data_IF_560351696010
#
_entry.id   IF_560351696010
#
_cell.length_a   1.000
_cell.length_b   1.000
_cell.length_c   1.000
_cell.angle_alpha   90.00
_cell.angle_beta   90.00
_cell.angle_gamma   90.00
#
_symmetry.space_group_name_H-M   'P 1'
#
loop_
_entity.id
_entity.type
_entity.pdbx_description
1 polymer ?
#
# COMPACT_ATOMS: atom_id res chain seq x y z
N UNK A 1 -19.97 -10.97 1.45
CA UNK A 1 -18.76 -10.63 2.33
C UNK A 1 -18.63 -9.18 2.01
N UNK A 2 -18.69 -8.11 3.58
CA UNK A 2 -18.40 -7.43 3.72
C UNK A 2 -16.90 -6.83 3.59
N UNK A 3 -16.81 -5.82 2.90
CA UNK A 3 -15.21 -5.33 2.86
C UNK A 3 -14.95 -5.02 4.12
N UNK A 4 -13.90 -5.46 4.85
CA UNK A 4 -13.46 -4.79 6.10
C UNK A 4 -12.83 -3.64 6.00
N UNK A 5 -14.19 -2.90 7.06
CA UNK A 5 -13.76 -1.49 7.54
C UNK A 5 -12.40 -1.10 6.98
N UNK A 6 -11.65 0.02 7.45
CA UNK A 6 -10.08 0.51 6.96
C UNK A 6 -10.19 0.81 8.48
N UNK A 7 -9.28 0.37 9.22
CA UNK A 7 -9.04 0.81 10.18
C UNK A 7 -8.40 2.33 10.01
N UNK A 8 -8.25 3.22 11.04
CA UNK A 8 -8.27 4.11 10.67
C UNK A 8 -7.05 4.78 11.01
N UNK A 9 -6.62 5.81 10.32
CA UNK A 9 -4.65 6.07 11.12
C UNK A 9 -4.53 6.58 12.05
N UNK A 10 -3.47 6.14 12.42
CA UNK A 10 -3.00 6.93 14.09
C UNK A 10 -3.13 8.20 14.11
N UNK A 11 -3.75 8.55 15.77
CA UNK A 11 -3.72 9.62 15.59
C UNK A 11 -2.41 9.90 16.56
N UNK A 12 -1.25 10.52 16.33
CA UNK A 12 -0.19 10.66 16.89
C UNK A 12 -0.05 11.58 17.80
N UNK A 13 -1.07 12.55 18.29
CA UNK A 13 -1.30 13.61 18.79
C UNK A 13 -2.13 13.07 20.21
N UNK A 14 -2.93 11.89 20.26
CA UNK A 14 -3.70 10.92 20.95
C UNK A 14 -2.79 9.90 21.41
N UNK A 15 -1.52 9.61 20.69
CA UNK A 15 -1.24 8.10 20.93
C UNK A 15 -1.29 7.48 20.43
N UNK A 16 -0.16 6.34 20.58
CA UNK A 16 -0.42 4.59 19.80
C UNK A 16 0.53 5.19 18.13
N UNK A 17 1.18 4.68 17.55
CA UNK A 17 1.64 4.43 16.41
C UNK A 17 0.86 3.30 15.93
N UNK A 18 1.36 3.52 14.27
CA UNK A 18 0.64 2.27 13.11
C UNK A 18 1.66 1.01 14.28
N UNK A 19 2.72 0.80 14.29
CA UNK A 19 3.67 -0.06 14.57
C UNK A 19 2.68 -0.71 16.13
N UNK A 20 1.84 0.45 16.97
CA UNK A 20 1.81 -0.13 18.16
C UNK A 20 0.43 -1.12 17.82
N UNK A 21 -0.78 -0.59 16.72
CA UNK A 21 -1.75 -0.97 16.03
C UNK A 21 -1.07 -2.57 15.54
N UNK A 22 -0.29 -1.96 14.50
CA UNK A 22 0.25 -3.51 14.09
C UNK A 22 0.65 -4.78 15.24
N UNK A 23 1.74 -4.21 15.97
CA UNK A 23 2.03 -5.42 17.01
C UNK A 23 1.07 -6.40 18.05
N UNK A 24 0.07 -4.98 18.41
CA UNK A 24 -1.11 -5.46 19.05
C UNK A 24 -1.83 -6.45 18.14
N UNK A 25 -2.35 -6.16 17.04
CA UNK A 25 -3.16 -7.16 15.94
C UNK A 25 -1.77 -8.53 15.81
N UNK A 26 -0.83 -8.54 15.65
CA UNK A 26 0.04 -9.64 15.26
C UNK A 26 0.27 -10.53 16.60
N UNK A 27 0.15 -9.89 17.49
CA UNK A 27 0.21 -10.71 19.16
C UNK A 27 -1.31 -11.18 19.55
N UNK A 28 -1.95 -10.79 18.88
CA UNK A 28 -3.56 -11.30 19.14
C UNK A 28 -4.17 -11.99 18.19
N UNK A 29 -3.35 -12.38 17.44
CA UNK A 29 -3.98 -13.00 15.91
C UNK A 29 -5.23 -12.24 15.53
N UNK A 30 -5.14 -10.63 15.44
CA UNK A 30 -6.19 -10.03 14.86
C UNK A 30 -6.10 -9.67 13.71
N UNK A 31 -4.84 -9.84 12.63
CA UNK A 31 -4.50 -9.60 11.20
C UNK A 31 -5.81 -9.55 10.14
N UNK A 32 -6.66 -8.97 9.82
CA UNK A 32 -7.40 -8.94 8.17
C UNK A 32 -6.63 -10.20 7.46
N UNK A 33 -7.12 -10.80 6.87
CA UNK A 33 -6.81 -11.77 5.48
C UNK A 33 -5.60 -11.05 5.04
N UNK A 34 -6.18 -9.81 4.03
CA UNK A 34 -5.48 -8.66 3.62
C UNK A 34 -5.30 -7.48 4.41
N UNK A 35 -4.09 -6.91 4.49
CA UNK A 35 -3.65 -5.60 5.55
C UNK A 35 -2.78 -4.70 4.35
N UNK A 36 -3.34 -3.79 4.36
CA UNK A 36 -2.26 -2.70 3.59
C UNK A 36 -1.85 -1.89 4.27
N UNK A 37 -0.27 -1.52 4.16
CA UNK A 37 0.65 -0.41 5.06
C UNK A 37 0.63 0.65 4.21
N UNK A 38 0.50 1.47 4.53
CA UNK A 38 1.05 2.79 3.59
C UNK A 38 2.03 3.73 4.68
N UNK A 39 3.24 3.95 4.07
CA UNK A 39 3.93 4.87 5.12
C UNK A 39 3.96 6.70 4.79
N UNK A 40 3.58 7.32 6.06
CA UNK A 40 4.27 8.09 5.78
C UNK A 40 5.02 8.76 4.61
N UNK A 41 4.43 10.19 4.05
CA UNK A 41 5.81 10.84 3.25
C UNK A 41 6.87 10.84 3.52
N UNK A 42 7.77 11.19 4.96
CA UNK A 42 8.97 10.91 5.18
C UNK A 42 9.02 9.28 5.01
N UNK A 43 8.55 8.40 5.20
CA UNK A 43 8.93 6.76 4.80
C UNK A 43 8.95 6.31 3.83
N UNK A 44 8.30 7.28 2.79
CA UNK A 44 8.04 6.72 1.24
C UNK A 44 9.03 6.34 0.23
N UNK A 45 10.24 6.62 0.75
CA UNK A 45 10.92 6.88 0.30
C UNK A 45 10.75 7.90 -1.63
N UNK A 46 10.12 8.37 -1.50
CA UNK A 46 10.10 9.41 -2.09
C UNK A 46 11.06 10.70 -2.12
N UNK A 47 11.85 10.82 -3.43
CA UNK A 47 13.08 11.82 -3.44
C UNK A 47 12.98 13.28 -2.56
N UNK A 48 12.18 13.57 -1.88
CA UNK A 48 12.56 14.05 -0.75
C UNK A 48 13.13 14.05 0.60
N UNK A 49 13.36 12.76 0.58
CA UNK A 49 13.57 12.33 1.71
C UNK A 49 14.48 10.87 1.61
N UNK A 50 16.04 11.11 2.28
CA UNK A 50 16.47 9.70 1.88
C UNK A 50 16.14 8.33 2.50
N UNK A 51 16.48 7.55 1.49
CA UNK A 51 15.89 6.01 1.15
C UNK A 51 16.18 5.13 2.44
N UNK A 52 17.08 5.57 3.34
CA UNK A 52 17.64 4.66 4.73
C UNK A 52 15.80 4.78 5.35
N UNK A 53 15.14 6.32 5.44
CA UNK A 53 13.56 6.25 6.76
C UNK A 53 12.61 5.06 5.64
N UNK A 54 13.03 4.78 4.44
CA UNK A 54 12.00 3.93 4.49
C UNK A 54 12.26 2.29 4.41
N UNK A 55 13.82 1.93 4.69
CA UNK A 55 13.81 0.73 4.80
C UNK A 55 14.11 0.73 6.82
N UNK A 56 14.11 1.81 7.04
CA UNK A 56 14.36 1.81 9.13
C UNK A 56 11.83 1.68 8.90
N UNK A 57 11.54 2.09 7.86
CA UNK A 57 10.38 2.00 8.26
C UNK A 57 9.43 -0.20 7.84
N UNK A 58 10.07 -0.13 6.27
CA UNK A 58 9.86 -1.77 6.38
C UNK A 58 10.62 -2.46 7.53
N UNK A 59 11.52 -2.17 8.07
CA UNK A 59 12.13 -2.84 9.22
C UNK A 59 10.94 -3.11 10.67
N UNK A 60 10.60 -2.15 10.59
CA UNK A 60 9.84 -1.58 11.79
C UNK A 60 8.26 -2.68 11.48
N UNK A 61 7.81 -2.79 10.08
CA UNK A 61 6.83 -3.79 10.10
C UNK A 61 7.44 -5.28 10.19
N UNK A 62 8.67 -5.54 9.48
CA UNK A 62 8.83 -7.00 9.94
C UNK A 62 9.20 -7.56 10.99
N UNK A 63 9.87 -6.56 11.94
CA UNK A 63 10.39 -6.62 13.29
C UNK A 63 8.52 -7.12 13.88
N UNK A 64 7.69 -6.00 13.70
CA UNK A 64 6.26 -6.38 14.40
C UNK A 64 5.46 -7.63 13.52
N UNK A 65 5.96 -8.26 12.22
CA UNK A 65 5.18 -9.32 11.73
C UNK A 65 5.75 -10.43 12.72
N UNK A 66 7.52 -10.18 12.41
CA UNK A 66 8.39 -11.69 13.00
C UNK A 66 7.95 -11.72 14.44
N UNK A 67 7.68 -10.74 15.23
CA UNK A 67 7.62 -11.27 16.54
C UNK A 67 6.19 -12.55 16.96
N UNK A 68 5.82 -12.78 15.91
CA UNK A 68 4.74 -13.92 15.85
C UNK A 68 4.98 -15.52 14.78
N UNK A 69 5.80 -15.90 15.95
CA UNK A 69 6.40 -16.83 14.82
C UNK A 69 5.35 -18.08 13.55
N UNK A 70 4.53 -18.23 14.51
CA UNK A 70 3.01 -18.72 14.02
C UNK A 70 2.33 -18.36 13.39
N UNK A 71 2.13 -16.53 12.99
CA UNK A 71 1.64 -15.76 12.35
C UNK A 71 2.59 -15.64 10.92
N UNK A 72 3.84 -15.67 11.42
CA UNK A 72 4.78 -15.20 10.34
C UNK A 72 4.83 -16.30 9.40
N UNK A 73 4.71 -17.89 9.38
CA UNK A 73 5.00 -19.00 8.73
C UNK A 73 3.56 -18.71 7.94
N UNK A 74 2.74 -18.18 7.95
CA UNK A 74 1.43 -18.37 6.99
C UNK A 74 1.45 -16.97 6.68
N UNK A 75 2.38 -15.83 6.52
CA UNK A 75 1.93 -14.55 5.78
C UNK A 75 3.01 -14.56 4.68
N UNK A 76 2.57 -13.54 3.78
CA UNK A 76 3.32 -13.33 2.62
C UNK A 76 3.05 -11.32 2.70
N UNK A 77 4.60 -10.84 2.95
CA UNK A 77 4.99 -9.27 3.05
C UNK A 77 5.14 -8.89 1.58
N UNK A 78 4.35 -8.18 0.67
CA UNK A 78 4.52 -7.39 -0.48
C UNK A 78 5.02 -6.46 -0.32
N UNK A 79 6.38 -6.24 -0.66
CA UNK A 79 6.55 -4.46 -0.64
C UNK A 79 6.34 -3.88 -2.28
N UNK A 80 5.86 -2.73 -2.87
CA UNK A 80 5.91 -2.03 -3.94
C UNK A 80 5.40 -1.06 -3.68
N UNK A 81 6.38 -0.50 -4.91
CA UNK A 81 6.28 1.05 -5.27
C UNK A 81 5.71 1.54 -6.06
N UNK A 82 5.01 2.90 -6.09
CA UNK A 82 3.88 3.00 -6.73
C UNK A 82 4.48 3.69 -8.11
N UNK A 83 5.71 4.41 -7.94
CA UNK A 83 7.17 4.59 -9.09
C UNK A 83 7.65 4.77 -9.43
N UNK A 84 8.98 5.03 -10.28
CA UNK A 84 9.98 5.01 -10.15
C UNK A 84 10.72 6.07 -9.91
N UNK A 85 10.22 7.27 -9.54
CA UNK A 85 10.50 8.58 -8.74
C UNK A 85 11.25 9.42 -10.15
N UNK A 86 11.26 8.82 -11.62
CA UNK A 86 12.03 9.49 -12.54
C UNK A 86 13.25 8.86 -12.54
N UNK A 87 13.88 8.11 -11.65
CA UNK A 87 15.12 7.47 -12.04
C UNK A 87 15.49 6.65 -13.33
N UNK A 88 16.22 6.72 -13.34
CA UNK A 88 16.41 5.72 -14.99
C UNK A 88 16.16 4.26 -14.48
N UNK A 89 15.28 3.58 -15.33
CA UNK A 89 15.57 1.77 -15.34
C UNK A 89 16.14 1.35 -16.75
N UNK A 90 16.94 0.96 -17.03
CA UNK A 90 17.38 0.43 -18.34
C UNK A 90 16.50 -0.68 -18.93
N UNK A 91 15.22 -0.68 -18.24
CA UNK A 91 14.31 -1.76 -18.64
C UNK A 91 13.26 -0.97 -19.33
N UNK A 92 13.05 -0.85 -20.61
CA UNK A 92 11.93 -0.35 -20.75
C UNK A 92 10.35 -0.84 -20.60
N UNK A 93 9.54 -0.07 -19.71
CA UNK A 93 8.37 -0.75 -19.22
C UNK A 93 7.61 -1.59 -20.42
N UNK A 94 7.12 -2.47 -20.28
CA UNK A 94 5.90 -3.16 -21.15
C UNK A 94 5.02 -2.65 -21.40
N UNK A 95 4.44 -2.52 -22.51
CA UNK A 95 3.23 -1.55 -23.04
C UNK A 95 2.20 -2.16 -22.85
N UNK A 96 0.98 -1.46 -22.47
CA UNK A 96 -0.41 -2.25 -21.67
C UNK A 96 -0.94 -2.72 -23.63
N UNK A 97 -1.56 -4.15 -24.02
CA UNK A 97 -1.90 -4.23 -24.95
C UNK A 97 -2.79 -3.44 -25.75
N UNK A 98 -2.33 -2.99 -27.14
CA UNK A 98 -3.19 -2.20 -27.40
C UNK A 98 -4.85 -2.88 -27.39
N UNK A 99 -5.71 -1.88 -27.03
CA UNK A 99 -6.93 -2.41 -27.35
C UNK A 99 -7.50 -2.70 -27.98
N UNK A 100 -8.19 -3.94 -28.76
CA UNK A 100 -8.64 -4.58 -29.83
C UNK A 100 -9.63 -3.47 -30.07
N UNK A 101 -10.01 -3.25 -31.29
CA UNK A 101 -10.85 -1.90 -31.55
C UNK A 101 -12.47 -2.65 -31.31
N UNK A 102 -12.73 -2.09 -30.36
CA UNK A 102 -14.12 -2.85 -29.57
C UNK A 102 -15.29 -2.17 -30.70
N UNK A 103 -15.93 -2.75 -31.07
CA UNK A 103 -17.25 -2.78 -31.87
C UNK A 103 -18.11 -2.67 -30.62
N UNK A 104 -18.03 -1.07 -29.86
CA UNK A 104 -18.80 -0.78 -29.01
C UNK A 104 -18.50 1.02 -29.35
N UNK A 105 -19.69 1.32 -29.57
CA UNK A 105 -20.16 2.66 -29.67
C UNK A 105 -20.16 3.30 -28.84
N UNK A 106 -19.23 4.43 -27.88
CA UNK A 106 -19.56 5.43 -27.85
C UNK A 106 -20.00 5.47 -26.04
N UNK A 107 -19.04 5.72 -25.09
CA UNK A 107 -19.39 6.21 -23.91
C UNK A 107 -18.28 7.22 -23.35
N UNK A 108 -18.19 8.27 -23.95
CA UNK A 108 -18.18 9.33 -23.94
C UNK A 108 -19.14 10.04 -23.31
N UNK A 109 -18.83 10.73 -21.54
CA UNK A 109 -20.03 11.18 -21.22
C UNK A 109 -21.02 12.32 -22.21
N UNK A 110 -22.18 12.14 -22.47
CA UNK A 110 -23.26 12.89 -23.23
C UNK A 110 -23.52 13.93 -22.03
N UNK A 111 -22.84 15.32 -22.63
CA UNK A 111 -23.23 16.65 -21.63
C UNK A 111 -25.07 16.53 -22.17
N UNK A 112 -25.85 16.36 -21.41
CA UNK A 112 -27.18 16.91 -21.96
C UNK A 112 -27.03 18.14 -21.75
N UNK A 113 -27.67 19.22 -23.00
CA UNK A 113 -28.05 20.48 -22.71
C UNK A 113 -29.27 20.03 -22.26
N UNK A 114 -29.87 21.42 -21.33
CA UNK A 114 -31.22 21.58 -20.71
C UNK A 114 -32.01 22.21 -21.95
N UNK A 115 -33.12 22.79 -21.09
CA UNK A 115 -34.40 22.82 -22.15
C UNK A 115 -33.95 24.17 -23.12
#
# INVERSE_FOLDING_TARGET
>A
MTCPKRRGGTNIAVGGTLFDVLRHDVRHNKLPKVSWIVSPEACSEHGNWPANYGAWYISQVLDALTSNPQLWSKTALLITYDENDGFVDHLVPPTPPRRAPSSTRGLRSARRPGP
#
